data_IF_414671492536
#
_entry.id   IF_414671492536
#
_cell.length_a   1.000
_cell.length_b   1.000
_cell.length_c   1.000
_cell.angle_alpha   90.00
_cell.angle_beta   90.00
_cell.angle_gamma   90.00
#
_symmetry.space_group_name_H-M   'P 1'
#
loop_
_entity.id
_entity.type
_entity.pdbx_description
1 polymer ?
#
# COMPACT_ATOMS: atom_id res chain seq x y z
N UNK A 1 -36.37 4.19 16.26
CA UNK A 1 -36.34 5.05 15.33
C UNK A 1 -36.44 3.51 13.94
N UNK A 2 -36.85 3.91 12.90
CA UNK A 2 -37.14 3.02 11.64
C UNK A 2 -35.87 2.83 10.90
N UNK A 3 -34.90 2.21 11.07
CA UNK A 3 -33.71 2.27 10.26
C UNK A 3 -34.23 1.37 9.06
N UNK A 4 -34.97 1.13 9.14
CA UNK A 4 -35.74 -0.55 8.00
C UNK A 4 -36.37 0.61 6.83
N UNK A 5 -37.02 1.83 6.50
CA UNK A 5 -37.07 2.09 5.69
C UNK A 5 -35.76 2.51 4.93
N UNK A 6 -34.94 3.52 5.44
CA UNK A 6 -33.66 3.95 4.10
C UNK A 6 -32.63 2.71 4.04
N UNK A 7 -33.00 1.59 5.17
CA UNK A 7 -31.94 0.30 4.77
C UNK A 7 -31.85 0.28 3.32
N UNK A 8 -33.01 0.05 2.66
CA UNK A 8 -32.50 -0.61 1.26
C UNK A 8 -32.19 0.35 0.31
N UNK A 9 -32.23 1.38 0.63
CA UNK A 9 -31.24 2.72 -0.28
C UNK A 9 -30.17 2.82 -0.23
N UNK A 10 -29.29 2.79 0.90
CA UNK A 10 -28.46 2.59 1.61
C UNK A 10 -27.70 1.67 1.49
N UNK A 11 -28.25 0.01 1.58
CA UNK A 11 -27.83 -1.31 1.05
C UNK A 11 -27.51 -1.05 -0.19
N UNK A 12 -27.78 -0.16 -1.04
CA UNK A 12 -27.95 -0.21 -2.91
C UNK A 12 -26.76 0.51 -2.70
N UNK A 13 -26.47 1.61 -2.43
CA UNK A 13 -25.18 2.65 -2.20
C UNK A 13 -24.18 1.60 -1.80
N UNK A 14 -23.88 0.75 -0.73
CA UNK A 14 -22.83 0.60 -0.51
C UNK A 14 -22.65 -0.78 -1.45
N UNK A 15 -23.39 -1.41 -1.93
CA UNK A 15 -23.20 -2.62 -2.60
C UNK A 15 -22.14 -1.83 -3.98
N UNK A 16 -22.94 -0.91 -3.97
CA UNK A 16 -22.29 -0.15 -5.18
C UNK A 16 -21.12 0.55 -5.02
N UNK A 17 -20.65 1.09 -3.70
CA UNK A 17 -19.51 1.32 -3.71
C UNK A 17 -18.38 0.30 -3.67
N UNK A 18 -18.98 -0.55 -2.79
CA UNK A 18 -18.19 -1.77 -2.95
C UNK A 18 -17.79 -2.87 -3.92
N UNK A 19 -18.76 -2.66 -4.84
CA UNK A 19 -18.60 -3.13 -6.20
C UNK A 19 -17.29 -2.41 -6.98
N UNK A 20 -17.47 -1.24 -6.74
CA UNK A 20 -16.54 -0.38 -7.81
C UNK A 20 -15.37 0.11 -6.45
N UNK A 21 -15.26 -0.29 -5.38
CA UNK A 21 -13.90 -0.39 -4.84
C UNK A 21 -12.95 -2.33 -5.41
N UNK A 22 -14.28 -3.05 -5.55
CA UNK A 22 -13.22 -4.34 -6.18
C UNK A 22 -13.24 -4.11 -7.79
N UNK A 23 -13.42 -3.51 -8.12
CA UNK A 23 -13.14 -3.16 -9.89
C UNK A 23 -11.68 -2.32 -9.61
N UNK A 24 -11.83 -0.90 -9.01
CA UNK A 24 -10.61 -0.32 -8.76
C UNK A 24 -9.41 -1.18 -8.19
N UNK A 25 -9.75 -2.44 -7.22
CA UNK A 25 -8.66 -3.31 -6.85
C UNK A 25 -8.10 -3.85 -7.72
N UNK A 26 -8.48 -4.46 -8.79
CA UNK A 26 -8.15 -5.19 -10.10
C UNK A 26 -7.57 -4.12 -11.39
N UNK A 27 -8.18 -3.28 -11.46
CA UNK A 27 -7.75 -1.91 -12.34
C UNK A 27 -8.00 -0.95 -11.91
N UNK A 28 -7.31 -0.20 -11.78
CA UNK A 28 -5.57 -0.12 -12.01
C UNK A 28 -4.98 -1.16 -11.06
N UNK A 29 -5.45 -1.18 -10.01
CA UNK A 29 -4.92 -1.80 -9.27
C UNK A 29 -4.16 -1.28 -7.81
N UNK A 30 -3.62 -1.84 -6.86
CA UNK A 30 -3.06 -0.90 -5.96
C UNK A 30 -1.51 -0.76 -5.83
N UNK A 31 -0.98 0.06 -5.87
CA UNK A 31 0.89 0.67 -6.23
C UNK A 31 1.37 0.08 -4.82
N UNK A 32 2.01 -1.03 -4.69
CA UNK A 32 2.07 -1.53 -3.41
C UNK A 32 3.31 -0.98 -3.35
N UNK A 33 4.03 -1.13 -1.86
CA UNK A 33 5.24 -1.12 -1.28
C UNK A 33 6.35 -1.68 -1.90
N UNK A 34 7.82 -1.53 -1.45
CA UNK A 34 8.91 -2.26 -1.29
C UNK A 34 9.13 -3.19 -0.60
N UNK A 35 7.87 -3.15 0.29
CA UNK A 35 8.06 -4.82 1.11
C UNK A 35 7.01 -5.88 0.66
N UNK A 36 6.14 -5.50 -0.60
CA UNK A 36 5.70 -6.39 -1.23
C UNK A 36 6.41 -6.48 -3.00
N UNK A 37 7.08 -5.54 -3.71
CA UNK A 37 7.84 -5.30 -4.43
C UNK A 37 9.13 -5.82 -4.70
N UNK A 38 9.95 -5.92 -3.55
CA UNK A 38 11.34 -5.87 -3.11
C UNK A 38 11.41 -4.12 -4.28
N UNK A 39 12.55 -3.67 -4.21
CA UNK A 39 13.24 -2.50 -4.50
C UNK A 39 13.67 -1.85 -3.25
N UNK A 40 14.28 -0.32 -3.68
CA UNK A 40 14.98 0.58 -2.72
C UNK A 40 14.01 1.84 -2.39
N UNK A 41 14.26 2.24 -1.20
CA UNK A 41 13.28 3.78 -0.76
C UNK A 41 14.55 4.30 0.08
N UNK A 42 15.17 5.29 -0.91
CA UNK A 42 15.69 6.15 0.30
C UNK A 42 15.27 7.73 0.21
N UNK A 43 15.27 8.35 1.37
CA UNK A 43 14.28 9.83 2.02
C UNK A 43 15.02 10.50 2.07
N UNK A 44 15.45 11.89 1.59
CA UNK A 44 16.71 12.63 1.19
C UNK A 44 15.98 14.01 1.81
N UNK A 45 16.19 14.82 2.98
CA UNK A 45 15.95 15.86 3.56
C UNK A 45 16.60 16.90 2.24
N UNK A 46 15.97 17.40 1.71
CA UNK A 46 15.78 18.74 0.40
C UNK A 46 15.95 20.61 0.97
N UNK A 47 17.01 21.20 0.80
CA UNK A 47 17.37 22.47 0.71
C UNK A 47 15.92 23.16 0.30
N UNK A 48 15.54 24.23 0.93
CA UNK A 48 14.43 24.89 0.92
C UNK A 48 14.26 25.02 -0.68
N UNK A 49 15.35 25.28 -1.31
CA UNK A 49 15.71 25.53 -2.94
C UNK A 49 15.52 24.76 -4.12
N UNK A 50 15.60 23.49 -3.62
CA UNK A 50 15.93 22.24 -4.49
C UNK A 50 14.09 21.35 -4.61
N UNK A 51 14.36 21.41 -5.79
CA UNK A 51 12.37 21.24 -6.85
C UNK A 51 12.95 19.46 -6.69
N UNK A 52 11.34 19.16 -7.02
CA UNK A 52 11.17 17.66 -7.53
C UNK A 52 11.85 17.27 -8.59
N UNK A 53 11.79 18.28 -9.56
CA UNK A 53 12.50 18.15 -10.89
C UNK A 53 13.92 18.02 -10.91
N UNK A 54 14.19 18.70 -10.10
CA UNK A 54 15.76 19.00 -10.08
C UNK A 54 16.15 17.50 -9.88
N UNK A 55 15.85 16.93 -8.36
CA UNK A 55 16.12 15.64 -8.28
C UNK A 55 15.74 14.21 -9.27
N UNK A 56 14.60 14.54 -9.61
CA UNK A 56 14.02 13.40 -11.06
C UNK A 56 15.28 14.08 -11.92
N UNK A 57 16.13 14.63 -12.38
CA UNK A 57 17.03 15.20 -13.61
C UNK A 57 17.88 14.38 -12.69
N UNK A 58 18.69 15.16 -11.72
CA UNK A 58 19.93 14.47 -11.33
C UNK A 58 19.88 12.60 -10.88
N UNK A 59 18.69 12.27 -10.71
CA UNK A 59 18.61 11.01 -10.84
C UNK A 59 18.38 10.76 -11.77
N UNK A 60 18.28 11.36 -13.28
CA UNK A 60 18.32 10.48 -14.56
C UNK A 60 19.53 10.97 -15.24
N UNK A 61 20.60 11.79 -14.54
CA UNK A 61 21.74 11.93 -15.66
C UNK A 61 22.72 10.79 -14.63
N UNK A 62 22.30 10.10 -13.84
CA UNK A 62 23.28 8.51 -13.31
C UNK A 62 22.94 7.58 -14.12
N UNK A 63 24.16 8.01 -15.04
CA UNK A 63 24.10 6.67 -15.79
C UNK A 63 25.00 5.41 -15.38
N UNK A 64 23.96 4.47 -14.66
CA UNK A 64 24.36 3.50 -14.02
C UNK A 64 23.92 2.09 -15.24
N UNK A 65 25.10 1.22 -14.89
CA UNK A 65 25.02 -0.14 -15.46
C UNK A 65 24.66 -1.39 -14.29
N UNK A 66 23.76 -1.93 -14.04
CA UNK A 66 22.30 -1.76 -14.75
C UNK A 66 21.87 -0.67 -14.41
N UNK A 67 20.82 -0.14 -15.03
CA UNK A 67 19.67 1.26 -15.06
C UNK A 67 19.41 0.90 -13.48
N UNK A 68 19.00 2.40 -12.67
CA UNK A 68 17.92 1.89 -11.92
C UNK A 68 17.10 1.74 -11.79
N UNK A 69 16.06 1.49 -13.02
CA UNK A 69 14.56 1.66 -13.70
C UNK A 69 13.96 2.74 -13.47
N UNK A 70 12.44 2.57 -13.16
CA UNK A 70 11.81 3.81 -12.81
C UNK A 70 11.64 4.58 -11.68
N UNK A 71 12.41 5.11 -11.30
CA UNK A 71 12.98 5.96 -10.46
C UNK A 71 11.44 7.04 -10.03
N UNK A 72 10.74 6.18 -8.74
CA UNK A 72 9.32 7.08 -8.71
C UNK A 72 9.85 8.25 -7.56
N UNK A 73 9.61 9.75 -7.69
CA UNK A 73 9.90 10.38 -6.88
C UNK A 73 8.45 11.19 -6.39
N UNK A 74 9.08 11.41 -4.85
CA UNK A 74 7.82 12.31 -4.55
C UNK A 74 8.64 13.01 -3.02
N UNK A 75 8.16 14.38 -3.25
CA UNK A 75 7.90 14.94 -2.53
C UNK A 75 6.71 15.63 -0.93
N UNK A 76 7.25 14.80 0.15
CA UNK A 76 6.41 15.46 1.20
C UNK A 76 6.76 16.64 1.50
N UNK A 77 5.14 17.10 2.34
CA UNK A 77 5.11 18.17 3.10
C UNK A 77 5.80 18.94 3.73
N UNK A 78 6.92 17.79 4.33
CA UNK A 78 8.06 18.58 5.29
C UNK A 78 9.58 18.77 4.40
N UNK A 79 8.96 18.62 2.89
CA UNK A 79 10.68 19.04 2.36
C UNK A 79 11.56 18.02 2.72
N UNK A 80 11.07 16.72 2.29
CA UNK A 80 11.99 15.33 2.32
C UNK A 80 11.34 14.65 0.56
N UNK A 81 12.18 14.31 -0.06
CA UNK A 81 11.73 13.50 -1.16
C UNK A 81 12.13 12.00 -0.74
N UNK A 82 11.06 11.76 -1.64
CA UNK A 82 10.88 10.12 -1.23
C UNK A 82 11.45 9.02 -2.36
N UNK A 83 12.66 8.97 -2.59
CA UNK A 83 13.28 8.06 -3.95
C UNK A 83 12.52 6.33 -3.73
N UNK A 84 11.98 6.00 -5.00
CA UNK A 84 11.76 4.43 -5.03
C UNK A 84 12.33 4.02 -6.42
N UNK A 85 13.41 2.89 -5.87
CA UNK A 85 13.87 2.14 -7.50
C UNK A 85 13.91 0.72 -6.84
N UNK A 86 15.15 0.48 -7.94
CA UNK A 86 15.40 -1.13 -7.74
C UNK A 86 16.12 -1.52 -6.61
N UNK A 87 16.12 -2.39 -6.23
CA UNK A 87 17.27 -2.75 -4.98
C UNK A 87 18.24 -2.96 -5.18
N UNK A 88 19.30 -1.99 -4.46
CA UNK A 88 20.52 -1.54 -5.14
C UNK A 88 21.20 -2.06 -3.86
N UNK A 89 22.49 -2.50 -3.94
CA UNK A 89 23.55 -2.81 -3.15
C UNK A 89 24.08 -1.26 -2.34
N UNK A 90 24.88 -1.43 -1.51
CA UNK A 90 25.48 -0.65 -0.60
C UNK A 90 26.98 0.36 -1.15
N UNK A 91 27.37 -0.29 -2.16
CA UNK A 91 28.65 0.51 -3.13
C UNK A 91 27.38 1.48 -4.01
N UNK A 92 26.69 1.07 -4.75
CA UNK A 92 25.82 1.29 -5.62
C UNK A 92 25.22 2.97 -4.96
N UNK A 93 24.72 2.97 -3.66
CA UNK A 93 24.08 3.78 -2.46
C UNK A 93 24.88 4.61 -2.61
N UNK A 94 26.34 4.82 -1.83
CA UNK A 94 27.60 5.08 -1.44
C UNK A 94 27.31 6.32 -2.62
N UNK A 95 27.46 5.72 -3.83
CA UNK A 95 28.31 5.76 -5.59
C UNK A 95 26.88 7.09 -5.40
N UNK A 96 25.69 6.61 -5.82
CA UNK A 96 24.53 7.83 -5.62
C UNK A 96 24.41 8.79 -4.91
N UNK A 97 24.52 8.48 -3.67
CA UNK A 97 24.48 9.13 -2.60
C UNK A 97 25.71 10.76 -2.94
N UNK A 98 27.26 10.43 -3.00
CA UNK A 98 27.87 11.14 -3.41
C UNK A 98 27.20 12.24 -4.54
N UNK A 99 27.23 11.57 -5.37
CA UNK A 99 26.53 11.94 -7.03
C UNK A 99 25.52 13.19 -6.44
N UNK A 100 24.27 12.56 -5.88
CA UNK A 100 23.27 13.72 -5.28
C UNK A 100 24.10 14.90 -4.57
N UNK A 101 25.04 14.56 -3.64
CA UNK A 101 25.40 15.59 -2.66
C UNK A 101 26.46 16.85 -3.90
N UNK A 102 26.99 16.03 -5.06
CA UNK A 102 27.87 17.03 -5.56
C UNK A 102 26.77 17.71 -6.32
N UNK A 103 25.53 17.24 -7.01
CA UNK A 103 24.65 17.96 -7.80
C UNK A 103 23.74 18.69 -7.41
N UNK A 104 23.48 18.50 -6.03
CA UNK A 104 22.40 19.27 -4.64
C UNK A 104 22.90 19.69 -3.67
N UNK A 105 23.14 21.39 -3.66
CA UNK A 105 23.60 21.50 -2.05
C UNK A 105 22.77 21.49 -0.93
N UNK A 106 23.33 20.85 0.04
CA UNK A 106 21.92 21.09 1.51
C UNK A 106 21.07 19.54 1.17
N UNK A 107 21.61 18.55 0.65
CA UNK A 107 21.15 17.58 1.19
C UNK A 107 21.63 16.77 2.09
N UNK A 108 20.69 16.21 3.09
CA UNK A 108 20.99 15.13 3.96
C UNK A 108 19.98 13.73 3.59
N UNK A 109 20.31 13.05 3.96
CA UNK A 109 19.38 11.22 4.21
C UNK A 109 19.34 11.40 5.16
N UNK A 110 17.80 11.12 5.47
CA UNK A 110 17.05 10.18 6.56
C UNK A 110 16.86 8.82 6.85
N UNK A 111 16.66 8.29 5.63
CA UNK A 111 16.36 6.53 5.60
C UNK A 111 16.63 6.03 4.60
N UNK A 112 17.38 5.32 4.51
CA UNK A 112 18.20 4.13 3.61
C UNK A 112 17.14 2.72 3.73
N UNK A 113 16.75 2.08 2.87
CA UNK A 113 16.00 0.81 2.98
C UNK A 113 15.78 0.16 1.79
N UNK A 114 16.76 -1.27 1.77
CA UNK A 114 16.68 -2.15 0.55
C UNK A 114 16.46 -3.49 1.08
N UNK A 115 15.47 -3.89 -0.09
CA UNK A 115 14.54 -4.95 0.01
C UNK A 115 14.68 -5.70 -1.06
N UNK A 116 15.31 -7.19 -0.65
CA UNK A 116 15.63 -8.18 -2.08
C UNK A 116 14.10 -8.46 -2.63
N UNK A 117 14.16 -8.63 -4.06
CA UNK A 117 13.26 -9.10 -4.60
C UNK A 117 12.72 -10.39 -4.19
N UNK A 118 13.50 -11.29 -3.59
CA UNK A 118 13.05 -12.59 -2.71
C UNK A 118 12.49 -12.18 -1.44
N UNK A 119 12.77 -11.38 -0.84
CA UNK A 119 12.23 -11.33 0.09
C UNK A 119 10.85 -10.56 0.50
N UNK A 120 11.09 -10.00 -0.58
CA UNK A 120 9.49 -8.88 -1.01
C UNK A 120 8.55 -10.23 -1.26
N UNK A 121 8.76 -11.21 -2.20
CA UNK A 121 8.11 -12.17 -2.29
C UNK A 121 7.81 -13.17 -1.19
N UNK A 122 8.81 -13.46 -0.47
CA UNK A 122 8.25 -14.42 1.26
C UNK A 122 7.31 -13.30 1.81
N UNK A 123 7.81 -11.89 1.72
CA UNK A 123 6.61 -11.51 3.16
C UNK A 123 5.44 -11.34 2.20
N UNK A 124 4.68 -11.16 1.05
CA UNK A 124 3.54 -11.19 -0.07
C UNK A 124 3.01 -12.24 0.13
N UNK A 125 3.81 -13.61 0.23
CA UNK A 125 3.03 -14.50 0.03
C UNK A 125 2.41 -14.98 1.78
N UNK A 126 4.08 -14.66 2.40
CA UNK A 126 3.32 -15.13 4.43
C UNK A 126 2.40 -13.77 4.76
N UNK A 127 1.76 -12.65 4.16
CA UNK A 127 0.88 -11.95 4.49
C UNK A 127 -0.21 -12.31 3.95
N UNK A 128 -0.41 -12.82 3.00
CA UNK A 128 -1.52 -13.75 2.35
C UNK A 128 -1.90 -14.35 2.40
N UNK A 129 -1.19 -15.68 3.59
CA UNK A 129 -1.82 -16.91 4.46
C UNK A 129 -1.77 -16.12 5.83
N UNK A 130 -1.28 -15.28 6.47
CA UNK A 130 -1.71 -14.88 7.79
C UNK A 130 -2.85 -14.15 7.39
N UNK A 131 -3.13 -13.21 6.31
CA UNK A 131 -4.69 -12.80 6.20
C UNK A 131 -5.78 -14.20 6.29
N UNK A 132 -5.50 -14.94 5.32
CA UNK A 132 -5.88 -16.08 4.90
C UNK A 132 -6.82 -16.69 6.78
N UNK A 133 -5.80 -16.91 6.98
CA UNK A 133 -5.79 -17.96 8.66
C UNK A 133 -6.27 -17.23 9.44
N UNK A 134 -6.47 -15.96 9.67
CA UNK A 134 -7.04 -15.03 10.60
C UNK A 134 -8.29 -14.55 10.24
N UNK A 135 -8.76 -14.84 9.00
CA UNK A 135 -10.00 -14.81 8.49
C UNK A 135 -10.85 -16.03 8.85
N UNK A 136 -10.13 -16.96 8.90
CA UNK A 136 -10.89 -18.27 9.24
C UNK A 136 -10.60 -18.33 10.56
N UNK A 137 -9.99 -17.70 11.41
CA UNK A 137 -9.95 -17.95 12.75
C UNK A 137 -11.64 -17.18 13.36
N UNK A 138 -11.21 -16.01 12.96
CA UNK A 138 -12.57 -15.13 13.34
C UNK A 138 -13.80 -15.79 12.93
N UNK A 139 -14.02 -16.25 11.82
CA UNK A 139 -15.30 -16.87 11.39
C UNK A 139 -15.36 -18.36 12.21
N UNK A 140 -14.31 -18.90 12.79
CA UNK A 140 -14.67 -20.10 13.48
C UNK A 140 -14.51 -19.26 15.14
N UNK A 141 -14.30 -18.40 16.05
CA UNK A 141 -14.42 -17.62 17.20
C UNK A 141 -15.75 -16.88 16.85
N UNK A 142 -16.20 -16.35 15.93
CA UNK A 142 -17.93 -15.80 15.97
C UNK A 142 -18.72 -17.34 15.88
N UNK A 143 -18.25 -18.06 15.33
CA UNK A 143 -19.56 -19.13 15.24
C UNK A 143 -19.27 -19.96 16.43
N UNK A 144 -18.44 -19.95 17.36
CA UNK A 144 -18.54 -20.41 18.38
C UNK A 144 -18.84 -19.56 19.73
N UNK A 145 -18.49 -18.35 19.45
CA UNK A 145 -18.99 -17.14 20.58
C UNK A 145 -20.67 -17.68 20.50
N UNK A 146 -21.37 -17.74 19.11
CA UNK A 146 -22.88 -17.08 18.84
C UNK A 146 -23.36 -18.73 18.70
N UNK A 147 -22.75 -20.18 19.64
CA UNK A 147 -23.09 -21.00 19.38
C UNK A 147 -24.13 -21.26 20.54
N UNK A 148 -24.49 -20.69 21.52
CA UNK A 148 -25.86 -20.34 22.29
C UNK A 148 -26.84 -19.95 22.05
N UNK A 149 -27.01 -19.05 20.94
CA UNK A 149 -27.86 -18.40 20.61
C UNK A 149 -29.10 -19.06 19.78
N UNK A 150 -30.27 -18.66 20.44
CA UNK A 150 -31.65 -19.86 19.80
C UNK A 150 -31.48 -20.29 18.24
N UNK A 151 -31.70 -21.40 17.89
CA UNK A 151 -31.68 -22.15 16.62
C UNK A 151 -32.39 -21.02 15.30
N UNK A 152 -33.44 -20.09 15.88
CA UNK A 152 -34.24 -19.46 14.73
C UNK A 152 -33.27 -18.83 13.85
N UNK A 153 -32.32 -18.04 14.04
CA UNK A 153 -31.31 -18.03 13.46
C UNK A 153 -29.78 -18.86 13.50
N UNK A 154 -29.75 -19.41 12.34
CA UNK A 154 -28.74 -20.21 12.21
C UNK A 154 -26.87 -19.88 12.28
N UNK A 155 -26.58 -19.91 13.55
CA UNK A 155 -25.09 -18.99 13.60
C UNK A 155 -24.27 -19.47 12.83
N UNK A 156 -23.72 -20.01 11.69
CA UNK A 156 -23.59 -20.30 10.31
C UNK A 156 -23.67 -18.46 9.49
N UNK A 157 -25.52 -18.71 9.56
CA UNK A 157 -25.66 -17.53 8.89
C UNK A 157 -24.96 -16.39 9.23
N UNK A 158 -25.11 -15.88 10.68
CA UNK A 158 -23.96 -14.57 11.10
C UNK A 158 -22.48 -14.53 10.66
N UNK A 159 -21.56 -15.84 11.02
CA UNK A 159 -20.50 -15.69 10.74
C UNK A 159 -20.25 -15.26 8.93
N UNK A 160 -21.16 -16.31 7.92
CA UNK A 160 -20.76 -15.35 6.88
C UNK A 160 -21.67 -13.94 6.50
N UNK A 161 -22.67 -13.66 7.50
CA UNK A 161 -23.18 -12.15 7.24
C UNK A 161 -21.79 -11.31 7.68
N UNK A 162 -21.38 -11.46 8.99
CA UNK A 162 -20.01 -11.15 9.41
C UNK A 162 -18.59 -10.98 8.34
N UNK A 163 -18.56 -12.08 7.85
CA UNK A 163 -17.38 -11.65 6.38
C UNK A 163 -17.75 -11.09 5.09
N UNK A 164 -19.19 -10.68 4.82
CA UNK A 164 -19.36 -10.38 4.04
C UNK A 164 -18.95 -8.65 4.63
N UNK A 165 -19.94 -8.69 5.33
CA UNK A 165 -19.75 -6.71 5.80
C UNK A 165 -18.45 -6.95 5.82
N UNK A 166 -17.33 -7.31 6.89
CA UNK A 166 -15.86 -7.21 6.88
C UNK A 166 -15.09 -6.91 5.23
N UNK A 167 -15.45 -8.21 4.44
CA UNK A 167 -15.16 -8.01 2.58
C UNK A 167 -15.59 -6.69 1.84
N UNK A 168 -16.97 -6.51 2.32
CA UNK A 168 -17.44 -4.83 2.18
C UNK A 168 -16.61 -4.08 2.56
N UNK A 169 -16.39 -4.19 4.07
CA UNK A 169 -15.82 -2.29 4.61
C UNK A 169 -14.41 -2.34 4.10
N UNK A 170 -13.87 -3.69 3.64
CA UNK A 170 -12.35 -3.67 3.37
C UNK A 170 -12.18 -3.27 1.46
N UNK A 171 -13.32 -3.70 0.99
CA UNK A 171 -13.26 -3.44 -0.82
C UNK A 171 -13.29 -1.94 -0.59
N UNK A 172 -14.68 -0.88 0.13
CA UNK A 172 -15.04 0.22 -0.04
C UNK A 172 -13.27 1.02 0.67
N UNK A 173 -12.71 0.72 1.63
CA UNK A 173 -11.82 1.25 2.54
C UNK A 173 -10.31 1.38 0.86
N UNK A 174 -9.62 0.19 0.90
CA UNK A 174 -8.78 -0.30 -0.02
C UNK A 174 -9.42 0.79 -1.19
N UNK A 175 -10.44 0.15 -2.32
CA UNK A 175 -10.71 1.19 -3.02
C UNK A 175 -10.31 2.92 -3.53
N UNK A 176 -10.93 3.06 -1.90
CA UNK A 176 -10.21 4.83 -1.44
C UNK A 176 -8.68 4.72 -2.20
N UNK A 177 -7.98 4.11 -0.74
CA UNK A 177 -6.56 3.90 -0.37
C UNK A 177 -5.84 3.74 -2.42
N UNK A 178 -6.22 2.55 -2.96
CA UNK A 178 -5.97 2.96 -4.19
C UNK A 178 -6.29 4.18 -5.28
N UNK A 179 -7.38 4.81 -5.07
CA UNK A 179 -7.79 6.06 -5.41
C UNK A 179 -6.62 7.20 -4.97
N UNK A 180 -6.24 7.37 -3.66
CA UNK A 180 -5.75 8.68 -3.38
C UNK A 180 -4.22 7.95 -3.92
N UNK A 181 -3.18 7.03 -4.46
CA UNK A 181 -2.30 6.60 -4.34
C UNK A 181 -1.95 6.43 -5.88
N UNK A 182 -2.98 6.49 -6.85
CA UNK A 182 -2.72 7.71 -8.00
C UNK A 182 -2.83 8.96 -8.55
N UNK A 183 -3.56 9.80 -6.88
CA UNK A 183 -4.10 11.22 -7.68
C UNK A 183 -2.37 11.57 -6.63
N UNK A 184 -1.95 11.10 -5.91
CA UNK A 184 -0.59 12.04 -4.62
C UNK A 184 0.72 11.32 -5.43
N UNK A 185 1.20 10.12 -5.95
CA UNK A 185 2.07 9.44 -6.49
C UNK A 185 2.30 10.15 -7.92
#
# INVERSE_FOLDING_TARGET
MSFLRPAKFFLGLSALLSITGAVILFVPGPKLSIDFTGGTLMEIALAENVTKDDVAIAMRSLDMDPPLGTVAVNITRDGTALLRMRDISNEEHINILSALENMLEGIEERQFTTIGPTVGASLRQRSLWALGLAAIAIVLYIAFAFRKVPRRLSAWRFGIIAVVALLHDVLVTVGIFVILSHITS
#
